data_IF_848777907814
#
_entry.id   IF_848777907814
#
_cell.length_a   1.000
_cell.length_b   1.000
_cell.length_c   1.000
_cell.angle_alpha   90.00
_cell.angle_beta   90.00
_cell.angle_gamma   90.00
#
_symmetry.space_group_name_H-M   'P 1'
#
loop_
_entity.id
_entity.type
_entity.pdbx_description
1 polymer ?
#
# COMPACT_ATOMS: atom_id res chain seq x y z
N UNK A 1 10.26 36.36 -5.55
CA UNK A 1 10.17 36.12 -4.16
C UNK A 1 9.48 37.43 -3.35
N UNK A 2 9.74 38.56 -4.37
CA UNK A 2 8.99 39.73 -3.57
C UNK A 2 7.50 39.97 -4.18
N UNK A 3 6.96 38.90 -4.98
CA UNK A 3 5.29 39.43 -4.58
C UNK A 3 4.33 38.28 -3.00
N UNK A 4 5.42 37.27 -2.84
CA UNK A 4 4.75 36.60 -1.61
C UNK A 4 4.89 37.57 -0.36
N UNK A 5 5.63 38.64 -0.17
CA UNK A 5 5.90 39.54 1.23
C UNK A 5 4.94 40.26 0.93
N UNK A 6 4.23 41.09 -0.32
CA UNK A 6 3.13 42.15 0.32
C UNK A 6 1.74 40.91 0.43
N UNK A 7 1.48 40.08 -0.25
CA UNK A 7 0.55 39.27 -0.45
C UNK A 7 0.23 38.78 1.33
N UNK A 8 1.54 38.60 1.69
CA UNK A 8 1.50 37.72 3.09
C UNK A 8 1.18 39.27 3.99
N UNK A 9 1.43 40.03 4.03
CA UNK A 9 1.70 41.39 5.14
C UNK A 9 0.24 42.09 4.67
N UNK A 10 -0.68 42.18 3.45
CA UNK A 10 -1.68 42.56 3.24
C UNK A 10 -2.87 41.49 3.82
N UNK A 11 -2.65 40.24 3.36
CA UNK A 11 -3.84 39.13 3.91
C UNK A 11 -4.01 39.07 5.65
N UNK A 12 -2.57 39.49 5.86
CA UNK A 12 -2.22 39.58 7.84
C UNK A 12 -2.85 40.69 8.05
N UNK A 13 -3.09 41.73 7.63
CA UNK A 13 -3.59 42.46 7.80
C UNK A 13 -5.65 43.04 7.86
N UNK A 14 -5.84 42.03 6.67
CA UNK A 14 -7.11 42.00 6.24
C UNK A 14 -8.23 41.07 7.71
N UNK A 15 -7.27 39.70 7.89
CA UNK A 15 -7.68 38.58 9.00
C UNK A 15 -7.67 39.23 10.06
N UNK A 16 -6.74 39.67 10.61
CA UNK A 16 -6.54 40.70 11.72
C UNK A 16 -7.89 41.48 12.18
N UNK A 17 -7.96 42.61 11.17
CA UNK A 17 -9.08 43.45 10.98
C UNK A 17 -10.66 42.64 11.13
N UNK A 18 -10.75 41.95 10.51
CA UNK A 18 -11.99 41.13 10.20
C UNK A 18 -12.30 40.22 11.54
N UNK A 19 -11.03 39.88 12.32
CA UNK A 19 -11.05 39.02 13.28
C UNK A 19 -11.30 39.78 14.48
N UNK A 20 -10.98 40.80 14.84
CA UNK A 20 -10.87 42.21 16.10
C UNK A 20 -12.50 42.71 15.49
N UNK A 21 -13.28 42.69 14.34
CA UNK A 21 -14.37 43.44 14.07
C UNK A 21 -15.71 42.17 14.17
N UNK A 22 -15.29 41.30 14.15
CA UNK A 22 -16.21 39.62 14.38
C UNK A 22 -15.49 39.07 15.85
N UNK A 23 -15.75 39.10 16.22
CA UNK A 23 -15.48 38.68 17.66
C UNK A 23 -16.36 37.22 18.23
N UNK A 24 -17.65 36.74 17.56
CA UNK A 24 -18.21 35.50 17.61
C UNK A 24 -17.65 34.66 16.88
N UNK A 25 -16.98 35.27 15.44
CA UNK A 25 -16.58 34.31 14.28
C UNK A 25 -14.89 33.98 14.91
N UNK A 26 -14.24 34.96 15.39
CA UNK A 26 -12.44 34.87 16.52
C UNK A 26 -12.58 33.86 17.45
N UNK A 27 -13.50 33.78 18.13
CA UNK A 27 -13.81 32.52 19.32
C UNK A 27 -14.08 31.38 18.82
N UNK A 28 -15.28 30.85 17.38
CA UNK A 28 -15.17 30.17 16.83
C UNK A 28 -14.15 29.31 16.17
N UNK A 29 -13.10 30.42 15.64
CA UNK A 29 -11.83 30.07 14.55
C UNK A 29 -10.76 29.66 15.69
N UNK A 30 -10.88 30.22 17.33
CA UNK A 30 -9.82 29.84 17.96
C UNK A 30 -10.14 28.98 18.49
N UNK A 31 -11.29 28.37 19.16
CA UNK A 31 -11.92 26.86 19.77
C UNK A 31 -11.31 26.00 18.45
N UNK A 32 -11.77 26.08 17.01
CA UNK A 32 -11.41 25.57 15.95
C UNK A 32 -9.63 25.00 15.92
N UNK A 33 -8.87 26.03 16.40
CA UNK A 33 -7.90 25.95 16.50
C UNK A 33 -7.13 25.29 17.60
N UNK A 34 -7.63 25.45 18.76
CA UNK A 34 -6.99 24.82 20.06
C UNK A 34 -7.25 23.67 19.91
N UNK A 35 -8.72 23.59 19.47
CA UNK A 35 -8.97 21.58 19.51
C UNK A 35 -8.05 20.56 18.42
N UNK A 36 -7.49 21.46 17.19
CA UNK A 36 -7.44 20.99 16.39
C UNK A 36 -5.59 21.02 16.88
N UNK A 37 -5.10 21.96 17.54
CA UNK A 37 -3.73 22.11 18.37
C UNK A 37 -3.89 20.68 19.63
N UNK A 38 -4.65 20.67 20.73
CA UNK A 38 -5.10 19.41 21.24
C UNK A 38 -4.85 18.09 20.41
N UNK A 39 -6.19 17.87 19.65
CA UNK A 39 -5.53 16.62 18.60
C UNK A 39 -4.33 16.44 18.00
N UNK A 40 -3.38 17.58 17.69
CA UNK A 40 -2.07 17.04 17.13
C UNK A 40 -1.01 17.20 18.49
N UNK A 41 -1.20 17.80 19.55
CA UNK A 41 -0.46 17.43 20.72
C UNK A 41 -0.62 15.87 21.24
N UNK A 42 -1.66 15.62 21.33
CA UNK A 42 -2.13 14.26 21.74
C UNK A 42 -1.48 13.15 20.45
N UNK A 43 -1.56 13.40 19.20
CA UNK A 43 -0.86 13.00 18.24
C UNK A 43 0.25 12.46 18.34
N UNK A 44 0.98 13.55 18.77
CA UNK A 44 2.50 13.44 18.86
C UNK A 44 2.84 13.27 20.35
N UNK A 45 2.29 13.30 21.17
CA UNK A 45 3.05 12.33 22.07
C UNK A 45 2.30 10.82 22.32
N UNK A 46 1.41 10.38 21.72
CA UNK A 46 1.33 9.05 21.50
C UNK A 46 2.30 8.20 20.28
N UNK A 47 2.47 9.22 19.50
CA UNK A 47 3.26 8.75 18.19
C UNK A 47 5.04 9.14 19.38
N UNK A 48 5.28 9.85 19.75
CA UNK A 48 6.68 9.72 20.58
C UNK A 48 6.57 8.62 21.49
N UNK A 49 5.80 8.04 22.11
CA UNK A 49 5.36 7.14 23.24
C UNK A 49 5.45 5.68 22.48
N UNK A 50 4.80 5.55 21.20
CA UNK A 50 4.73 4.81 20.39
C UNK A 50 6.28 4.29 19.52
N UNK A 51 6.34 5.32 18.96
CA UNK A 51 8.08 5.57 18.66
C UNK A 51 8.94 5.29 19.37
N UNK A 52 8.81 5.51 20.77
CA UNK A 52 10.22 4.44 21.84
C UNK A 52 9.92 3.54 22.60
N UNK A 53 8.45 2.85 22.19
CA UNK A 53 7.94 1.40 22.33
C UNK A 53 8.76 0.88 21.12
N UNK A 54 8.24 0.97 19.67
CA UNK A 54 8.79 0.24 18.39
C UNK A 54 9.78 0.59 18.07
N UNK A 55 11.13 1.47 18.53
CA UNK A 55 12.25 1.90 18.63
C UNK A 55 13.59 0.95 19.54
N UNK A 56 12.67 0.33 20.92
CA UNK A 56 12.83 -0.59 21.47
C UNK A 56 13.19 -2.07 20.91
N UNK A 57 12.25 -2.22 20.01
CA UNK A 57 11.58 -3.67 19.45
C UNK A 57 13.10 -4.32 18.44
N UNK A 58 13.85 -3.03 17.64
CA UNK A 58 14.81 -3.45 16.76
C UNK A 58 15.05 -2.45 15.67
N UNK A 59 16.84 -2.35 16.12
CA UNK A 59 17.60 -1.59 14.59
C UNK A 59 17.01 -1.99 13.37
N UNK A 60 16.66 -2.94 13.11
CA UNK A 60 16.26 -3.70 12.19
C UNK A 60 14.79 -4.16 11.74
N UNK A 61 14.13 -3.67 10.70
CA UNK A 61 12.61 -4.02 10.54
C UNK A 61 12.66 -5.55 10.18
N UNK A 62 11.88 -6.03 10.79
CA UNK A 62 11.46 -7.58 10.77
C UNK A 62 10.85 -8.07 9.28
N UNK A 63 11.58 -8.61 8.63
CA UNK A 63 10.85 -9.57 7.66
C UNK A 63 11.06 -8.87 6.07
N UNK A 64 11.52 -7.48 6.66
CA UNK A 64 12.03 -6.47 5.36
C UNK A 64 13.39 -7.01 4.91
N UNK A 65 13.55 -6.93 3.52
CA UNK A 65 15.08 -7.45 2.51
C UNK A 65 15.07 -5.85 1.75
N UNK A 66 15.70 -4.97 2.11
CA UNK A 66 15.94 -3.44 1.89
C UNK A 66 17.09 -4.24 0.24
N UNK A 67 16.69 -3.43 -0.76
CA UNK A 67 17.29 -2.49 -2.03
C UNK A 67 18.51 -1.25 -1.38
N UNK A 68 19.13 -1.70 -2.44
CA UNK A 68 20.47 -0.70 -2.88
C UNK A 68 20.04 0.66 -2.71
N UNK A 69 19.61 0.82 -4.04
CA UNK A 69 19.01 2.43 -4.25
C UNK A 69 17.80 2.35 -4.50
N UNK A 70 17.29 3.64 -4.13
CA UNK A 70 15.71 4.41 -3.64
C UNK A 70 15.36 5.71 -4.09
N UNK A 71 14.41 5.84 -4.36
CA UNK A 71 13.55 6.67 -5.29
C UNK A 71 14.31 8.27 -4.76
N UNK A 72 15.12 8.92 -5.49
CA UNK A 72 15.59 10.02 -5.74
C UNK A 72 17.15 10.04 -5.72
N UNK A 73 17.53 8.65 -5.93
CA UNK A 73 19.19 8.57 -6.22
C UNK A 73 19.24 8.59 -6.77
N UNK A 74 20.40 8.71 -7.75
CA UNK A 74 20.95 9.54 -9.01
C UNK A 74 20.92 8.45 -10.24
N UNK A 75 21.19 6.92 -9.77
CA UNK A 75 21.36 6.08 -10.49
C UNK A 75 20.33 4.59 -9.67
N UNK A 76 19.60 4.27 -11.08
CA UNK A 76 18.60 3.47 -10.97
C UNK A 76 17.20 3.94 -9.92
N UNK A 77 17.30 5.16 -8.98
CA UNK A 77 16.33 5.26 -8.06
C UNK A 77 14.71 5.67 -8.65
N UNK A 78 14.39 5.41 -9.72
CA UNK A 78 13.50 5.62 -10.20
C UNK A 78 12.40 4.01 -10.59
N UNK A 79 13.85 2.78 -11.24
CA UNK A 79 13.46 1.74 -10.78
C UNK A 79 13.05 1.00 -9.49
N UNK A 80 13.33 1.71 -8.85
CA UNK A 80 12.99 1.31 -6.98
C UNK A 80 11.93 0.78 -7.00
N UNK A 81 11.62 -0.69 -6.56
CA UNK A 81 10.36 -1.50 -6.26
C UNK A 81 10.61 -1.86 -4.92
N UNK A 82 9.52 -1.96 -4.03
CA UNK A 82 9.17 -2.52 -3.18
C UNK A 82 8.23 -3.53 -2.85
N UNK A 83 8.28 -4.80 -2.60
CA UNK A 83 7.23 -5.94 -2.99
C UNK A 83 6.63 -6.22 -1.55
N UNK A 84 5.14 -5.71 -1.82
CA UNK A 84 4.62 -6.09 0.12
C UNK A 84 3.87 -7.74 -0.50
N UNK A 85 4.48 -8.65 0.43
CA UNK A 85 3.94 -9.96 0.13
C UNK A 85 2.97 -10.46 0.81
N UNK A 86 2.22 -11.82 1.25
CA UNK A 86 0.89 -12.20 2.02
C UNK A 86 2.24 -12.76 3.11
N UNK A 87 2.90 -13.56 2.98
CA UNK A 87 3.81 -14.59 4.17
C UNK A 87 5.12 -14.48 3.74
N UNK A 88 6.28 -14.68 4.44
CA UNK A 88 7.16 -15.27 4.36
C UNK A 88 7.41 -16.36 3.40
N UNK A 89 6.70 -17.12 2.96
CA UNK A 89 6.97 -18.32 1.99
C UNK A 89 7.14 -17.40 0.93
N UNK A 90 6.00 -16.73 0.32
CA UNK A 90 6.47 -15.71 -0.73
C UNK A 90 7.40 -15.01 -0.92
N UNK A 91 7.84 -14.35 0.33
CA UNK A 91 9.02 -13.81 0.41
C UNK A 91 10.40 -14.39 0.15
N UNK A 92 10.02 -15.49 0.26
CA UNK A 92 11.84 -16.22 0.19
C UNK A 92 12.16 -16.32 -1.14
N UNK A 93 10.65 -17.03 -2.08
CA UNK A 93 11.10 -16.94 -3.52
C UNK A 93 11.42 -16.11 -4.17
N UNK A 94 10.68 -14.59 -3.71
CA UNK A 94 10.61 -13.20 -4.38
C UNK A 94 12.57 -12.82 -3.90
N UNK A 95 12.70 -12.81 -2.42
CA UNK A 95 14.36 -12.57 -2.12
C UNK A 95 15.54 -13.17 -3.13
N UNK A 96 15.60 -14.54 -3.44
CA UNK A 96 16.28 -15.52 -4.29
C UNK A 96 16.30 -14.72 -5.66
N UNK A 97 15.26 -14.38 -6.20
CA UNK A 97 14.77 -14.13 -7.67
C UNK A 97 14.67 -12.67 -8.10
N UNK A 98 14.87 -11.65 -7.04
CA UNK A 98 15.32 -10.51 -7.12
C UNK A 98 16.03 -9.59 -7.70
N UNK A 99 16.29 -8.81 -8.58
CA UNK A 99 17.53 -7.57 -8.57
C UNK A 99 17.66 -6.53 -7.33
N UNK A 100 18.97 -6.83 -6.30
CA UNK A 100 19.06 -6.32 -5.05
C UNK A 100 19.41 -5.11 -5.22
N UNK A 101 19.78 -4.49 -5.87
CA UNK A 101 19.85 -3.18 -6.50
C UNK A 101 18.56 -2.07 -5.83
N UNK A 102 17.34 -2.75 -6.79
CA UNK A 102 16.42 -1.69 -6.87
C UNK A 102 15.12 -2.50 -6.37
N UNK A 103 15.10 -3.97 -6.05
CA UNK A 103 14.33 -4.50 -5.73
C UNK A 103 13.89 -4.73 -4.14
N UNK A 104 13.25 -4.02 -3.15
CA UNK A 104 12.91 -4.05 -1.46
C UNK A 104 11.80 -5.08 -1.75
N UNK A 105 12.16 -6.44 -0.65
CA UNK A 105 10.80 -7.20 -0.55
C UNK A 105 10.31 -7.08 0.96
N UNK A 106 8.91 -6.50 1.34
CA UNK A 106 8.59 -6.75 2.91
C UNK A 106 7.67 -8.03 3.06
N UNK A 107 7.50 -9.01 3.58
CA UNK A 107 7.00 -10.06 4.48
C UNK A 107 6.35 -9.74 5.38
N UNK A 108 4.76 -9.89 4.77
CA UNK A 108 3.61 -9.68 6.15
C UNK A 108 3.71 -11.05 6.85
N UNK A 109 3.43 -10.42 8.12
CA UNK A 109 3.69 -11.29 9.37
C UNK A 109 1.54 -11.73 9.43
N UNK A 110 1.53 -12.28 8.34
CA UNK A 110 -0.22 -12.90 8.63
C UNK A 110 -0.95 -11.81 7.97
N UNK A 111 -2.20 -11.53 8.13
CA UNK A 111 -3.35 -10.49 7.62
C UNK A 111 -3.29 -9.47 8.30
N UNK A 112 -3.17 -7.98 7.98
CA UNK A 112 -3.04 -7.15 8.08
C UNK A 112 -4.19 -6.60 9.16
N UNK A 113 -4.16 -5.68 10.08
CA UNK A 113 -5.17 -5.51 11.18
C UNK A 113 -5.76 -4.32 10.17
N UNK A 114 -7.43 -4.38 10.19
CA UNK A 114 -8.18 -3.58 9.33
C UNK A 114 -8.11 -2.49 9.73
N UNK A 115 -7.86 -1.31 9.76
CA UNK A 115 -7.77 0.12 10.00
C UNK A 115 -8.62 1.42 9.67
N UNK A 116 -10.03 0.62 9.10
CA UNK A 116 -11.16 1.72 9.06
C UNK A 116 -11.32 2.27 10.31
N UNK A 117 -11.76 3.00 10.09
CA UNK A 117 -12.40 3.82 11.55
C UNK A 117 -11.33 3.77 12.42
N UNK A 118 -10.47 3.12 12.54
CA UNK A 118 -9.09 3.09 13.37
C UNK A 118 -8.22 4.88 13.52
N UNK A 119 -7.58 5.30 14.58
CA UNK A 119 -7.17 6.23 14.09
C UNK A 119 -5.22 6.28 14.23
N UNK A 120 -4.56 7.31 13.28
CA UNK A 120 -2.91 6.54 13.25
C UNK A 120 -2.88 5.99 14.48
N UNK A 121 -2.96 6.15 15.76
CA UNK A 121 -1.84 5.43 16.93
C UNK A 121 -2.43 4.14 17.06
N UNK A 122 -3.52 3.23 16.23
CA UNK A 122 -3.85 2.27 16.26
C UNK A 122 -2.34 1.49 15.17
N UNK A 123 -2.12 2.33 14.30
CA UNK A 123 -1.00 1.71 13.22
C UNK A 123 -0.18 1.83 14.05
N UNK A 124 0.79 3.15 14.67
CA UNK A 124 1.76 2.71 15.51
C UNK A 124 1.95 1.79 16.69
N UNK A 125 1.16 1.23 17.67
CA UNK A 125 0.56 0.06 18.16
C UNK A 125 0.69 -1.29 17.53
N UNK A 126 0.24 -1.16 16.15
CA UNK A 126 0.35 -2.51 15.25
C UNK A 126 2.08 -2.48 14.24
N UNK A 127 2.41 -3.28 15.24
CA UNK A 127 4.13 -3.48 14.93
C UNK A 127 3.91 -3.55 13.10
N UNK A 128 3.17 -4.53 12.64
CA UNK A 128 3.19 -4.94 11.51
C UNK A 128 2.97 -3.74 10.65
N UNK A 129 1.96 -3.18 10.86
CA UNK A 129 1.84 -1.31 9.87
C UNK A 129 3.02 -0.58 10.47
N UNK A 130 3.24 -0.45 11.55
CA UNK A 130 4.52 0.14 11.54
C UNK A 130 5.49 0.22 11.03
N UNK A 131 5.94 -0.78 11.12
CA UNK A 131 7.10 -1.42 10.37
C UNK A 131 7.14 -1.42 8.89
N UNK A 132 5.85 -1.76 8.11
CA UNK A 132 5.62 -1.62 6.66
C UNK A 132 5.62 0.18 6.18
N UNK A 133 5.27 1.18 7.20
CA UNK A 133 5.44 2.20 7.41
C UNK A 133 6.53 3.25 7.33
N UNK A 134 7.35 2.42 7.82
CA UNK A 134 8.81 2.32 8.74
C UNK A 134 9.92 2.16 6.96
N UNK A 135 9.41 0.93 6.70
CA UNK A 135 10.39 0.46 5.65
C UNK A 135 10.18 1.21 4.13
N UNK A 136 8.62 1.79 4.55
CA UNK A 136 8.61 2.74 2.92
C UNK A 136 8.98 4.43 3.19
N UNK A 137 9.48 4.81 4.60
CA UNK A 137 10.02 6.11 4.94
C UNK A 137 8.48 7.16 4.66
N UNK A 138 7.27 6.46 5.02
CA UNK A 138 6.25 7.57 4.84
C UNK A 138 5.86 8.25 6.06
N UNK A 139 6.65 7.46 7.55
CA UNK A 139 6.03 7.64 8.99
C UNK A 139 5.57 9.59 8.74
N UNK A 140 6.56 10.49 8.83
CA UNK A 140 6.44 11.51 8.89
C UNK A 140 5.64 12.29 7.61
N UNK A 141 5.89 11.63 5.79
CA UNK A 141 5.59 12.52 5.04
C UNK A 141 5.48 11.27 3.82
N UNK A 142 4.68 11.54 3.20
CA UNK A 142 4.81 10.72 2.12
C UNK A 142 5.59 11.29 0.98
N UNK A 143 5.77 12.44 1.01
CA UNK A 143 7.58 13.14 0.39
C UNK A 143 8.46 12.23 0.22
N UNK A 144 8.32 11.72 1.69
CA UNK A 144 10.24 10.97 2.12
C UNK A 144 9.90 9.55 1.57
N UNK A 145 8.50 8.82 0.65
CA UNK A 145 8.52 7.73 0.01
C UNK A 145 10.09 7.23 -0.57
N UNK A 146 10.63 5.93 0.04
CA UNK A 146 11.71 5.50 -0.71
C UNK A 146 11.69 4.94 -1.99
N UNK A 147 10.62 4.08 -2.38
CA UNK A 147 10.18 3.52 -3.44
C UNK A 147 9.63 4.04 -4.28
N UNK A 148 10.26 4.16 -5.49
CA UNK A 148 9.12 4.98 -6.79
C UNK A 148 7.84 4.08 -7.10
N UNK A 149 8.03 2.55 -6.87
CA UNK A 149 7.06 1.95 -7.07
C UNK A 149 6.34 0.97 -5.97
N UNK A 150 5.42 0.54 -4.95
CA UNK A 150 4.92 -0.07 -4.13
C UNK A 150 3.94 -0.98 -4.73
N UNK A 151 4.51 -2.31 -5.05
CA UNK A 151 3.68 -3.33 -5.35
C UNK A 151 3.48 -4.52 -4.53
N UNK A 152 1.76 -4.44 -4.47
CA UNK A 152 1.09 -5.63 -3.31
C UNK A 152 1.39 -6.67 -4.12
N UNK A 153 2.08 -7.53 -3.81
CA UNK A 153 2.00 -9.42 -4.36
C UNK A 153 1.33 -10.13 -3.32
N UNK A 154 0.06 -10.25 -3.78
CA UNK A 154 -0.69 -11.31 -3.01
C UNK A 154 -0.61 -12.36 -3.60
N UNK A 155 -1.45 -13.87 -3.17
CA UNK A 155 -1.38 -14.60 -4.02
C UNK A 155 -3.22 -14.05 -4.84
N UNK A 156 -3.66 -15.19 -5.76
CA UNK A 156 -4.65 -15.08 -6.50
C UNK A 156 -5.74 -15.86 -5.74
N UNK A 157 -6.05 -15.69 -4.47
CA UNK A 157 -6.94 -16.66 -3.75
C UNK A 157 -7.49 -15.84 -2.45
N UNK A 158 -8.78 -16.13 -2.43
CA UNK A 158 -9.12 -15.37 -0.75
C UNK A 158 -8.67 -14.51 0.36
N UNK A 159 -7.71 -15.11 0.53
CA UNK A 159 -6.56 -14.51 1.33
C UNK A 159 -6.08 -13.88 1.18
N UNK A 160 -5.38 -13.86 -0.24
CA UNK A 160 -4.33 -12.71 -0.94
C UNK A 160 -5.69 -11.14 -1.15
N UNK A 161 -6.26 -11.77 -1.76
CA UNK A 161 -7.74 -10.79 -2.19
C UNK A 161 -7.90 -9.75 -0.68
N UNK A 162 -8.12 -10.73 0.38
CA UNK A 162 -8.47 -10.11 1.57
C UNK A 162 -7.66 -8.84 2.05
N UNK A 163 -6.11 -9.11 2.26
CA UNK A 163 -4.91 -8.75 2.55
C UNK A 163 -4.58 -7.97 1.19
N UNK A 164 -5.11 -7.90 -0.21
CA UNK A 164 -4.62 -6.58 -0.75
C UNK A 164 -5.97 -5.54 -0.34
N UNK A 165 -7.04 -6.05 -0.08
CA UNK A 165 -8.42 -4.85 0.24
C UNK A 165 -7.95 -4.14 1.86
N UNK A 166 -7.49 -5.17 2.46
CA UNK A 166 -7.34 -4.48 3.98
C UNK A 166 -5.52 -3.40 3.91
N UNK A 167 -4.59 -3.51 3.04
CA UNK A 167 -3.92 -2.52 2.39
C UNK A 167 -3.70 -1.59 1.68
N UNK A 168 -5.08 -1.73 0.78
CA UNK A 168 -5.43 -0.64 -0.04
C UNK A 168 -6.28 0.38 0.73
N UNK A 169 -7.03 -0.04 2.07
CA UNK A 169 -7.79 0.81 3.17
C UNK A 169 -6.14 1.15 3.79
N UNK A 170 -5.45 1.06 4.08
CA UNK A 170 -4.35 1.04 4.83
C UNK A 170 -3.92 2.85 4.03
N UNK A 171 -3.80 2.09 2.69
CA UNK A 171 -3.01 3.18 2.21
C UNK A 171 -4.11 4.52 1.56
N UNK A 172 -4.91 3.97 1.11
CA UNK A 172 -6.19 5.09 0.98
C UNK A 172 -6.89 5.75 2.28
N UNK A 173 -6.73 5.00 3.53
CA UNK A 173 -7.41 6.27 5.03
C UNK A 173 -6.00 7.10 5.36
N UNK A 174 -4.98 6.60 5.22
CA UNK A 174 -3.58 7.55 5.80
C UNK A 174 -2.56 7.95 4.84
N UNK A 175 -2.52 7.56 4.03
CA UNK A 175 -1.40 7.82 2.31
C UNK A 175 -2.08 7.56 1.11
N UNK A 176 -3.30 8.32 1.26
CA UNK A 176 -4.05 8.53 0.06
C UNK A 176 -3.00 9.03 -1.06
N UNK A 177 -2.38 9.82 -0.65
CA UNK A 177 -0.90 10.87 -1.81
C UNK A 177 -0.63 9.75 -2.49
N UNK A 178 0.02 8.51 -1.98
CA UNK A 178 0.90 7.36 -2.87
C UNK A 178 0.16 6.60 -3.92
N UNK A 179 -1.33 6.72 -3.63
CA UNK A 179 -2.11 6.19 -4.53
C UNK A 179 -2.47 7.40 -5.88
N UNK A 180 -2.56 8.29 -5.48
CA UNK A 180 -2.74 9.48 -6.34
C UNK A 180 -1.99 9.94 -6.99
N UNK A 181 -0.53 9.88 -6.47
CA UNK A 181 0.81 10.12 -7.33
C UNK A 181 0.70 8.88 -8.09
N UNK A 182 0.24 7.78 -8.20
CA UNK A 182 0.52 6.88 -8.85
C UNK A 182 1.65 5.93 -8.66
N UNK A 183 1.97 5.75 -7.75
CA UNK A 183 3.30 4.76 -6.81
C UNK A 183 2.50 3.44 -6.79
N UNK A 184 1.73 2.94 -6.32
CA UNK A 184 0.80 2.16 -6.04
C UNK A 184 0.64 1.06 -7.12
N UNK A 185 1.13 -0.32 -7.49
CA UNK A 185 0.49 -1.23 -8.02
C UNK A 185 0.18 -2.59 -7.43
N UNK A 186 -0.21 -3.66 -7.97
CA UNK A 186 -0.77 -4.47 -7.78
C UNK A 186 -0.09 -5.55 -8.89
N UNK A 187 0.85 -6.66 -8.43
CA UNK A 187 1.17 -7.33 -9.14
C UNK A 187 0.24 -8.92 -9.59
N UNK A 188 0.37 -8.89 -10.74
CA UNK A 188 -0.43 -10.16 -11.78
C UNK A 188 0.40 -11.28 -11.37
N UNK A 189 0.12 -12.18 -11.23
CA UNK A 189 0.52 -13.33 -10.79
C UNK A 189 0.19 -14.91 -11.95
N UNK A 190 0.77 -15.67 -12.29
CA UNK A 190 0.32 -16.58 -12.98
C UNK A 190 -0.71 -17.66 -12.43
N UNK A 191 -1.94 -18.19 -12.53
CA UNK A 191 -2.75 -18.79 -12.52
C UNK A 191 -2.08 -20.00 -12.57
N UNK A 192 -1.98 -20.95 -13.95
CA UNK A 192 -1.78 -21.92 -14.59
C UNK A 192 -0.47 -22.22 -15.12
N UNK A 193 0.55 -23.28 -15.34
CA UNK A 193 1.49 -23.48 -15.77
C UNK A 193 1.23 -24.50 -16.96
N UNK A 194 1.43 -23.90 -18.22
CA UNK A 194 1.01 -25.04 -19.29
C UNK A 194 2.26 -25.33 -20.03
N UNK A 195 2.63 -27.12 -19.83
CA UNK A 195 3.78 -27.28 -20.86
C UNK A 195 3.72 -28.82 -21.54
N UNK A 196 4.72 -28.85 -22.53
CA UNK A 196 4.86 -29.93 -22.49
C UNK A 196 6.73 -30.17 -23.45
N UNK A 197 7.44 -30.95 -23.66
CA UNK A 197 8.69 -30.97 -23.97
C UNK A 197 9.21 -30.47 -24.70
N UNK A 198 8.41 -29.34 -24.62
CA UNK A 198 9.00 -28.17 -26.21
C UNK A 198 9.22 -26.73 -25.51
N UNK A 199 7.90 -26.43 -24.59
CA UNK A 199 7.38 -25.20 -24.67
C UNK A 199 6.40 -25.34 -23.17
N UNK A 200 6.80 -23.84 -22.48
CA UNK A 200 6.07 -23.79 -21.37
C UNK A 200 5.28 -22.18 -21.19
N UNK A 201 3.92 -22.31 -21.26
CA UNK A 201 3.08 -21.14 -21.38
C UNK A 201 2.90 -20.86 -19.82
N UNK A 202 2.91 -19.67 -19.04
CA UNK A 202 2.48 -19.01 -17.99
C UNK A 202 1.21 -18.05 -18.46
N UNK A 203 -0.24 -18.69 -17.67
CA UNK A 203 -1.36 -18.40 -18.17
C UNK A 203 -1.86 -17.81 -16.86
N UNK A 204 -3.08 -16.45 -16.84
CA UNK A 204 -2.76 -15.67 -16.08
C UNK A 204 -4.55 -15.27 -15.71
N UNK A 205 -5.60 -16.12 -16.88
CA UNK A 205 -6.57 -16.96 -16.97
C UNK A 205 -7.03 -18.14 -17.37
N UNK A 206 -8.16 -18.12 -17.15
CA UNK A 206 -8.81 -20.08 -17.89
C UNK A 206 -9.00 -19.69 -19.13
N UNK A 207 -9.65 -18.88 -19.32
CA UNK A 207 -9.02 -18.41 -21.43
C UNK A 207 -7.66 -19.22 -21.90
N UNK A 208 -6.99 -17.91 -21.24
CA UNK A 208 -5.43 -18.28 -21.55
C UNK A 208 -4.91 -19.91 -21.52
N UNK A 209 -5.08 -20.62 -20.96
CA UNK A 209 -4.78 -21.76 -20.24
C UNK A 209 -5.70 -22.47 -21.16
N UNK A 210 -7.06 -22.35 -21.26
CA UNK A 210 -7.68 -23.56 -22.70
C UNK A 210 -6.95 -22.83 -23.74
N UNK A 211 -7.12 -22.27 -24.21
CA UNK A 211 -6.45 -21.78 -25.54
C UNK A 211 -4.98 -22.74 -25.62
N UNK A 212 -3.93 -22.40 -24.28
CA UNK A 212 -2.43 -23.21 -24.72
C UNK A 212 -2.80 -24.31 -24.50
N UNK A 213 -3.87 -25.15 -23.70
CA UNK A 213 -3.93 -26.51 -23.80
C UNK A 213 -4.59 -27.16 -25.23
N UNK A 214 -5.06 -26.02 -25.78
CA UNK A 214 -5.56 -26.41 -27.26
C UNK A 214 -4.40 -26.79 -28.37
N UNK A 215 -3.33 -25.43 -28.19
CA UNK A 215 -2.31 -25.20 -29.14
C UNK A 215 -1.10 -26.34 -28.98
N UNK A 216 -1.05 -26.75 -27.52
CA UNK A 216 0.39 -27.68 -26.97
C UNK A 216 -0.40 -28.90 -27.16
N UNK A 217 0.70 -29.64 -28.29
CA UNK A 217 0.35 -31.33 -27.90
C UNK A 217 0.79 -31.97 -26.89
N UNK A 218 -0.21 -33.10 -26.19
CA UNK A 218 0.15 -33.75 -25.00
C UNK A 218 0.45 -32.76 -24.17
N UNK A 219 -0.25 -31.37 -23.08
CA UNK A 219 0.35 -30.46 -22.51
C UNK A 219 0.11 -31.22 -21.49
N UNK A 220 1.22 -31.09 -20.04
CA UNK A 220 1.02 -30.80 -18.71
C UNK A 220 0.22 -29.69 -18.37
N UNK A 221 -0.88 -29.60 -16.99
CA UNK A 221 -1.32 -28.22 -16.49
C UNK A 221 -1.03 -28.24 -15.55
N UNK A 222 -0.40 -27.39 -14.57
CA UNK A 222 0.31 -26.93 -13.17
C UNK A 222 -0.53 -26.16 -12.91
N UNK A 223 -1.93 -25.77 -11.57
CA UNK A 223 -2.12 -24.91 -11.11
C UNK A 223 -1.54 -24.19 -10.16
N UNK A 224 -1.50 -22.91 -9.71
CA UNK A 224 -0.62 -22.53 -8.64
C UNK A 224 -1.43 -22.36 -7.78
N UNK A 225 -0.92 -22.79 -6.45
CA UNK A 225 -2.29 -22.00 -5.28
C UNK A 225 -1.74 -21.00 -4.48
N UNK A 226 -0.52 -20.74 -4.75
CA UNK A 226 0.27 -19.35 -4.15
C UNK A 226 1.79 -19.26 -4.94
N UNK A 227 2.19 -18.05 -4.36
CA UNK A 227 3.61 -17.37 -5.53
C UNK A 227 4.85 -18.49 -4.27
N UNK A 228 4.63 -18.87 -3.43
CA UNK A 228 5.59 -20.16 -2.72
C UNK A 228 5.52 -20.97 -3.62
N UNK A 229 4.78 -21.44 -4.22
CA UNK A 229 5.01 -22.87 -5.35
C UNK A 229 5.86 -22.65 -6.60
N UNK A 230 6.14 -21.60 -6.81
CA UNK A 230 6.36 -21.18 -8.23
C UNK A 230 8.23 -20.97 -7.33
N UNK A 231 8.84 -22.21 -8.46
CA UNK A 231 10.61 -21.69 -7.97
C UNK A 231 11.14 -20.65 -8.30
N UNK A 232 12.64 -20.80 -7.38
CA UNK A 232 12.84 -18.90 -7.90
C UNK A 232 13.27 -18.93 -9.16
N UNK A 233 13.39 -19.60 -9.90
CA UNK A 233 14.40 -19.53 -11.48
C UNK A 233 13.34 -19.14 -12.12
N UNK A 234 12.12 -19.44 -11.51
CA UNK A 234 10.64 -19.08 -12.76
C UNK A 234 10.15 -18.21 -12.07
N UNK A 235 10.20 -17.53 -10.97
CA UNK A 235 9.76 -16.41 -9.94
C UNK A 235 10.28 -15.25 -11.19
N UNK A 236 11.68 -15.20 -11.21
CA UNK A 236 12.29 -13.78 -11.27
C UNK A 236 11.81 -12.69 -12.89
N UNK A 237 11.02 -13.86 -13.53
CA UNK A 237 10.29 -13.55 -14.78
C UNK A 237 9.27 -12.69 -14.81
N UNK A 238 8.38 -12.67 -13.31
CA UNK A 238 7.36 -12.22 -12.72
C UNK A 238 7.26 -10.91 -12.22
N UNK A 239 9.06 -10.93 -12.21
CA UNK A 239 9.09 -9.30 -11.46
C UNK A 239 10.52 -9.01 -12.50
N UNK A 240 10.33 -9.20 -13.10
CA UNK A 240 11.58 -8.77 -14.32
C UNK A 240 11.07 -7.76 -15.16
N UNK A 241 11.41 -7.30 -16.41
CA UNK A 241 11.01 -6.06 -16.62
C UNK A 241 9.58 -6.39 -17.83
N UNK A 242 9.25 -7.60 -18.10
CA UNK A 242 7.95 -7.99 -18.58
C UNK A 242 7.02 -8.09 -17.10
N UNK A 243 7.28 -7.89 -16.03
CA UNK A 243 6.26 -7.78 -14.96
C UNK A 243 4.94 -7.35 -15.76
N UNK A 244 3.80 -7.99 -15.36
CA UNK A 244 2.83 -7.55 -15.23
C UNK A 244 1.95 -6.86 -13.67
N UNK A 245 1.82 -5.38 -13.84
CA UNK A 245 1.75 -4.67 -13.00
C UNK A 245 0.28 -3.90 -13.09
N UNK A 246 -0.59 -4.27 -12.40
CA UNK A 246 -1.66 -3.11 -12.15
C UNK A 246 -1.66 -2.29 -11.44
N UNK A 247 -1.54 -0.82 -12.22
CA UNK A 247 -1.74 0.56 -11.49
C UNK A 247 -2.93 0.54 -10.61
N UNK A 248 -2.79 0.73 -9.57
CA UNK A 248 -3.98 1.35 -8.74
C UNK A 248 -4.30 2.95 -8.84
N UNK A 249 -5.58 3.36 -9.10
CA UNK A 249 -5.84 4.75 -8.98
C UNK A 249 -7.30 4.75 -8.76
N UNK A 250 -7.47 6.16 -8.41
CA UNK A 250 -9.07 6.28 -7.77
C UNK A 250 -9.14 7.24 -8.92
N UNK A 251 -10.78 7.17 -9.15
CA UNK A 251 -11.34 7.82 -10.14
C UNK A 251 -12.16 9.16 -9.74
N UNK A 252 -12.49 8.86 -8.44
CA UNK A 252 -13.09 9.77 -7.56
C UNK A 252 -12.69 9.85 -6.56
N UNK A 253 -12.04 10.93 -5.43
CA UNK A 253 -11.35 10.72 -4.16
C UNK A 253 -12.31 11.19 -3.16
N UNK A 254 -13.57 11.60 -3.76
CA UNK A 254 -14.99 11.97 -2.56
C UNK A 254 -15.32 10.22 -2.47
N UNK A 255 -15.57 9.81 -3.34
CA UNK A 255 -16.15 7.72 -3.40
C UNK A 255 -15.59 6.87 -2.25
N UNK A 256 -14.19 7.33 -2.34
CA UNK A 256 -13.42 6.72 -1.15
C UNK A 256 -14.06 6.16 0.18
N UNK A 257 -14.50 7.56 0.72
CA UNK A 257 -14.69 7.49 2.61
C UNK A 257 -15.80 6.15 2.20
N UNK A 258 -17.13 6.66 1.75
CA UNK A 258 -18.21 5.62 1.59
C UNK A 258 -17.96 4.20 1.17
N UNK A 259 -17.21 4.18 -0.21
CA UNK A 259 -16.82 2.93 -0.41
C UNK A 259 -16.37 1.60 0.60
N UNK A 260 -15.50 2.52 1.00
CA UNK A 260 -14.34 1.88 2.09
C UNK A 260 -15.58 1.74 3.93
N UNK A 261 -16.26 2.74 3.84
CA UNK A 261 -17.23 2.13 4.87
C UNK A 261 -18.02 0.84 4.71
N UNK A 262 -18.44 1.34 3.62
CA UNK A 262 -19.54 0.05 3.09
C UNK A 262 -18.34 -1.65 2.68
N UNK A 263 -17.13 -1.62 2.80
CA UNK A 263 -16.50 -3.17 2.81
C UNK A 263 -15.85 -3.21 4.10
N UNK A 264 -15.03 -2.11 4.56
CA UNK A 264 -14.24 -2.49 6.12
C UNK A 264 -14.93 -1.89 6.97
N UNK A 265 -15.94 -0.98 7.28
CA UNK A 265 -16.74 -0.44 8.37
C UNK A 265 -17.50 -1.54 9.02
N UNK A 266 -18.42 -1.58 9.64
CA UNK A 266 -19.18 -2.22 10.60
C UNK A 266 -20.01 -3.11 9.72
N UNK A 267 -20.48 -4.76 10.53
CA UNK A 267 -21.49 -5.41 9.47
C UNK A 267 -22.64 -4.98 9.27
N UNK A 268 -23.13 -4.27 8.43
CA UNK A 268 -24.74 -3.83 7.91
C UNK A 268 -25.72 -5.18 7.31
N UNK A 269 -26.85 -4.88 7.80
CA UNK A 269 -27.52 -5.99 6.69
C UNK A 269 -27.59 -5.25 4.82
N UNK A 270 -27.18 -4.25 4.65
CA UNK A 270 -27.09 -3.70 3.42
C UNK A 270 -26.09 -4.65 2.87
N UNK A 271 -24.96 -5.09 3.46
CA UNK A 271 -23.60 -5.42 3.45
C UNK A 271 -23.79 -6.37 2.95
N UNK A 272 -24.62 -7.09 3.95
CA UNK A 272 -24.58 -9.12 3.86
C UNK A 272 -25.80 -9.34 2.82
N UNK A 273 -26.75 -8.47 2.63
CA UNK A 273 -27.50 -8.64 1.31
C UNK A 273 -26.92 -8.72 0.27
N UNK A 274 -25.96 -7.60 0.07
CA UNK A 274 -25.48 -7.02 -1.03
C UNK A 274 -24.41 -8.42 -1.54
N UNK A 275 -23.62 -8.90 -0.50
CA UNK A 275 -22.79 -10.04 -0.91
C UNK A 275 -23.33 -11.21 -0.77
N UNK A 276 -24.71 -11.75 -0.53
CA UNK A 276 -25.55 -12.63 -0.84
C UNK A 276 -26.12 -12.43 -2.14
N UNK A 277 -26.32 -11.40 -2.69
CA UNK A 277 -26.93 -11.13 -3.95
C UNK A 277 -25.55 -11.47 -5.00
N UNK A 278 -24.20 -11.44 -4.81
CA UNK A 278 -23.34 -11.38 -5.68
C UNK A 278 -22.26 -12.29 -5.10
N UNK A 279 -22.68 -13.60 -4.23
CA UNK A 279 -22.47 -14.64 -3.86
C UNK A 279 -22.35 -15.22 -5.38
N UNK A 280 -21.05 -15.78 -6.02
CA UNK A 280 -20.93 -16.62 -7.22
C UNK A 280 -21.08 -18.28 -6.81
#
# INVERSE_FOLDING_TARGET
AEVRSWIVSETRSAVVDFLHKNTTAAQKLQEKINHNERLRRELNDVKKKAKEVARKVSIKIPHFKDCKYHKGDKKRGDESTIFITEGPSAAGSMVAARDVETQAIFGLKGVPLNVFGKTKAAIYKNEELYNLMTALGIEDSVENLRFNNVVIATDADYDGFHIRNLLMTFFLNYFEELVTSGHVYILETPIFRVRNSRETRYCYSEKERNQAVADLRNPEVTRFKGLGEISPGEFGQFIGEDMRLIKVGVRALAEVPTTLEFYMGKNTPDRRDYIVEHLI
#
